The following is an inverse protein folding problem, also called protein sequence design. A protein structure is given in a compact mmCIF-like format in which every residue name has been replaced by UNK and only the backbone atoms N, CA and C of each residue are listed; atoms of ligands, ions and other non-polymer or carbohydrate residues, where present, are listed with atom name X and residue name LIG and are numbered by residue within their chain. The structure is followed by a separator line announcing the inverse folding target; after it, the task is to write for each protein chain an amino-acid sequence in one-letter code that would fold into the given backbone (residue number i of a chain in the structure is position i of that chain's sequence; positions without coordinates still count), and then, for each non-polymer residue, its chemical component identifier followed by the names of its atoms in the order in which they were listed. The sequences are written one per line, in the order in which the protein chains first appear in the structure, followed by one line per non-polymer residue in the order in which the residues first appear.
data_IF_573019261324
#
_entry.id   IF_573019261324
#
_cell.length_a   1.000
_cell.length_b   1.000
_cell.length_c   1.000
_cell.angle_alpha   90.00
_cell.angle_beta   90.00
_cell.angle_gamma   90.00
#
_symmetry.space_group_name_H-M   'P 1'
#
loop_
_entity.id
_entity.type
_entity.pdbx_description
1 polymer ?
#
# COMPACT_ATOMS: atom_id res chain seq x y z
N UNK A 1 -12.13 -18.64 -76.77
CA UNK A 1 -12.72 -19.28 -76.05
C UNK A 1 -12.56 -19.21 -74.70
N UNK A 2 -13.66 -19.11 -74.12
CA UNK A 2 -14.05 -18.39 -72.37
C UNK A 2 -13.04 -19.01 -71.65
N UNK A 3 -11.97 -18.12 -71.00
CA UNK A 3 -11.23 -18.72 -69.43
C UNK A 3 -12.16 -18.31 -68.51
N UNK A 4 -11.81 -19.49 -67.79
CA UNK A 4 -12.77 -19.38 -66.29
C UNK A 4 -12.20 -17.87 -65.08
N UNK A 5 -12.84 -17.38 -64.93
CA UNK A 5 -12.41 -16.71 -63.28
C UNK A 5 -13.58 -16.89 -62.45
N UNK A 6 -13.09 -17.39 -61.10
CA UNK A 6 -13.69 -17.51 -59.74
C UNK A 6 -13.66 -16.10 -59.35
N UNK A 7 -14.63 -15.70 -58.82
CA UNK A 7 -14.93 -14.53 -58.41
C UNK A 7 -14.81 -15.12 -56.65
N UNK A 8 -13.93 -14.43 -56.41
CA UNK A 8 -13.26 -14.26 -54.67
C UNK A 8 -14.72 -13.91 -53.68
N UNK A 9 -15.41 -14.68 -52.89
CA UNK A 9 -16.23 -14.08 -52.15
C UNK A 9 -16.21 -14.15 -51.04
N UNK A 10 -15.80 -12.82 -50.06
CA UNK A 10 -14.97 -12.29 -49.16
C UNK A 10 -15.87 -13.04 -47.54
N UNK A 11 -15.78 -14.25 -47.50
CA UNK A 11 -16.74 -14.71 -45.99
C UNK A 11 -16.17 -13.85 -44.87
N UNK A 12 -17.10 -12.42 -44.98
CA UNK A 12 -16.55 -11.57 -43.55
C UNK A 12 -17.26 -12.79 -42.04
N UNK A 13 -16.35 -13.16 -41.58
CA UNK A 13 -16.74 -14.11 -40.27
C UNK A 13 -17.23 -13.14 -39.28
N UNK A 14 -18.77 -12.94 -39.53
CA UNK A 14 -19.48 -12.54 -38.27
C UNK A 14 -19.20 -13.26 -36.96
N UNK A 15 -18.24 -12.74 -36.50
CA UNK A 15 -18.50 -14.03 -34.77
C UNK A 15 -19.41 -12.71 -33.67
N UNK A 16 -20.80 -13.04 -33.79
CA UNK A 16 -21.47 -12.64 -32.47
C UNK A 16 -21.04 -12.60 -31.56
N UNK A 17 -20.57 -12.22 -30.47
CA UNK A 17 -20.43 -12.73 -29.24
C UNK A 17 -19.37 -11.77 -28.73
N UNK A 18 -18.57 -10.45 -29.11
CA UNK A 18 -17.90 -9.79 -28.25
C UNK A 18 -19.14 -8.84 -27.99
N UNK A 19 -19.93 -8.79 -26.86
CA UNK A 19 -20.39 -7.47 -26.15
C UNK A 19 -19.23 -7.40 -25.35
N UNK A 20 -19.11 -5.91 -25.85
CA UNK A 20 -17.80 -5.62 -24.94
C UNK A 20 -18.79 -4.95 -23.84
N UNK A 21 -18.34 -5.55 -22.52
CA UNK A 21 -18.63 -5.26 -21.78
C UNK A 21 -17.96 -4.06 -21.29
N UNK A 22 -19.01 -2.70 -21.06
CA UNK A 22 -19.27 -1.53 -20.54
C UNK A 22 -17.98 -1.57 -18.97
N UNK A 23 -17.15 -1.61 -18.81
CA UNK A 23 -16.98 -1.42 -17.27
C UNK A 23 -17.11 -0.18 -16.99
N UNK A 24 -18.17 -0.62 -15.97
CA UNK A 24 -19.19 0.75 -15.25
C UNK A 24 -17.55 1.28 -14.09
N UNK A 25 -17.37 2.92 -13.92
CA UNK A 25 -16.09 2.94 -13.07
C UNK A 25 -16.30 2.83 -11.48
N UNK A 26 -15.82 2.00 -11.02
CA UNK A 26 -15.61 1.93 -9.37
C UNK A 26 -16.45 3.55 -8.99
N UNK A 27 -17.06 3.14 -7.90
CA UNK A 27 -17.87 4.11 -7.34
C UNK A 27 -16.57 4.87 -6.03
N UNK A 28 -15.70 3.81 -6.33
CA UNK A 28 -14.56 4.33 -5.09
C UNK A 28 -13.14 4.64 -5.90
N UNK A 29 -13.20 5.16 -6.97
CA UNK A 29 -12.28 5.18 -7.40
C UNK A 29 -10.74 6.00 -7.22
N UNK A 30 -11.39 7.36 -6.70
CA UNK A 30 -10.60 8.61 -6.41
C UNK A 30 -9.97 8.14 -4.78
N UNK A 31 -10.64 7.41 -3.85
CA UNK A 31 -10.01 7.07 -2.82
C UNK A 31 -9.27 5.58 -2.72
N UNK A 32 -9.56 4.84 -4.01
CA UNK A 32 -7.85 3.89 -4.29
C UNK A 32 -6.87 4.34 -4.85
N UNK A 33 -7.46 5.69 -5.61
CA UNK A 33 -5.88 6.27 -5.82
C UNK A 33 -5.39 6.83 -4.55
N UNK A 34 -6.19 7.58 -3.59
CA UNK A 34 -5.32 7.50 -2.48
C UNK A 34 -5.11 6.71 -1.33
N UNK A 35 -5.80 5.78 -1.60
CA UNK A 35 -5.24 4.44 -0.33
C UNK A 35 -3.65 4.06 -1.21
N UNK A 36 -3.87 3.77 -2.45
CA UNK A 36 -2.55 3.33 -3.24
C UNK A 36 -0.90 4.52 -2.66
N UNK A 37 -1.49 5.50 -3.26
CA UNK A 37 -0.79 6.53 -2.79
C UNK A 37 -0.13 6.35 -1.42
N UNK A 38 -1.15 6.37 -0.35
CA UNK A 38 -0.31 6.12 0.83
C UNK A 38 0.33 5.17 1.30
N UNK A 39 -0.11 3.58 0.73
CA UNK A 39 0.54 2.40 0.84
C UNK A 39 2.20 2.72 0.17
N UNK A 40 2.01 3.12 -1.31
CA UNK A 40 3.76 3.55 -1.30
C UNK A 40 3.97 4.52 -0.89
N UNK A 41 4.12 5.44 -0.33
CA UNK A 41 4.43 6.11 0.51
C UNK A 41 4.69 5.21 1.55
N UNK A 42 3.74 5.16 2.26
CA UNK A 42 4.28 4.05 3.56
C UNK A 42 5.52 2.89 3.65
N UNK A 43 5.25 2.57 2.23
CA UNK A 43 6.49 1.36 1.98
C UNK A 43 7.48 2.12 1.84
N UNK A 44 7.88 3.15 0.83
CA UNK A 44 9.02 4.16 0.71
C UNK A 44 9.40 4.18 2.27
N UNK A 45 8.49 5.05 3.41
CA UNK A 45 9.71 5.06 4.79
C UNK A 45 9.64 3.43 5.50
N UNK A 46 8.89 2.50 5.62
CA UNK A 46 9.49 1.52 5.94
C UNK A 46 10.34 0.76 5.19
N UNK A 47 10.69 0.68 3.88
CA UNK A 47 12.23 0.42 3.15
C UNK A 47 13.27 1.08 3.55
N UNK A 48 13.27 2.15 3.75
CA UNK A 48 14.11 3.65 4.48
C UNK A 48 14.45 2.95 6.18
N UNK A 49 13.59 2.89 6.94
CA UNK A 49 13.55 2.46 8.29
C UNK A 49 14.32 1.10 7.75
N UNK A 50 13.92 -0.31 7.02
CA UNK A 50 14.35 -1.20 7.43
C UNK A 50 16.20 -0.92 6.83
N UNK A 51 16.56 0.12 5.55
CA UNK A 51 18.13 0.08 5.13
C UNK A 51 18.72 1.10 6.45
N UNK A 52 18.12 1.56 7.11
CA UNK A 52 18.74 1.98 8.30
C UNK A 52 18.96 0.78 9.77
N UNK A 53 18.16 0.37 9.97
CA UNK A 53 17.95 -1.19 10.48
C UNK A 53 19.05 -2.13 10.25
N UNK A 54 18.65 -2.38 9.04
CA UNK A 54 20.63 -3.40 8.83
C UNK A 54 21.38 -2.75 8.63
N UNK A 55 21.82 -1.10 8.74
CA UNK A 55 23.08 -0.62 8.67
C UNK A 55 23.38 -0.72 10.58
N UNK A 56 22.55 -0.58 11.33
CA UNK A 56 22.76 -1.07 12.73
C UNK A 56 22.79 -2.50 13.27
N UNK A 57 22.11 -3.29 12.64
CA UNK A 57 22.66 -4.77 12.50
C UNK A 57 24.22 -5.05 11.78
N UNK A 58 24.81 -4.60 10.82
CA UNK A 58 25.28 -4.34 10.31
C UNK A 58 26.37 -3.57 10.88
N UNK A 59 26.68 -3.02 11.63
CA UNK A 59 27.72 -1.47 12.32
C UNK A 59 27.88 -0.90 11.73
N UNK A 60 27.85 -0.79 10.59
CA UNK A 60 27.51 0.49 9.61
C UNK A 60 27.25 1.56 10.37
N UNK A 61 26.40 1.94 11.51
CA UNK A 61 25.55 2.95 12.14
C UNK A 61 25.72 2.59 13.74
N UNK A 62 25.80 2.94 14.61
CA UNK A 62 25.90 3.38 15.49
C UNK A 62 24.45 3.16 16.46
N UNK A 63 23.79 3.14 17.58
CA UNK A 63 22.77 3.32 18.23
C UNK A 63 22.59 5.14 17.87
N UNK A 64 23.24 6.05 17.77
CA UNK A 64 22.93 7.51 18.02
C UNK A 64 22.56 7.61 16.12
N UNK A 65 23.09 7.34 15.61
CA UNK A 65 23.19 7.02 14.34
C UNK A 65 21.79 6.82 13.52
N UNK A 66 21.42 5.39 14.06
CA UNK A 66 20.39 4.94 12.99
C UNK A 66 18.99 5.86 14.02
N UNK A 67 18.97 6.40 15.55
CA UNK A 67 18.23 7.01 15.90
C UNK A 67 18.02 8.47 15.27
N UNK A 68 19.09 9.18 14.58
CA UNK A 68 18.84 10.47 13.80
C UNK A 68 18.23 10.02 12.44
N UNK A 69 18.53 8.62 11.89
CA UNK A 69 18.31 8.58 10.48
C UNK A 69 16.83 8.53 10.56
N UNK A 70 16.53 7.72 11.69
CA UNK A 70 14.54 7.15 12.09
C UNK A 70 14.10 8.65 11.91
N UNK A 71 14.77 9.76 12.96
CA UNK A 71 13.80 11.05 12.99
C UNK A 71 13.71 11.79 12.39
N UNK A 72 14.40 11.44 11.45
CA UNK A 72 14.33 12.01 9.88
C UNK A 72 12.90 11.68 8.96
N UNK A 73 12.84 10.41 9.61
CA UNK A 73 11.09 9.71 8.47
C UNK A 73 9.94 10.00 9.21
N UNK A 74 10.46 10.50 10.87
CA UNK A 74 9.17 10.54 11.47
C UNK A 74 8.03 11.85 11.04
N UNK A 75 8.84 13.28 10.63
CA UNK A 75 7.81 13.97 10.11
C UNK A 75 6.66 13.48 8.84
N UNK A 76 7.06 12.97 8.24
CA UNK A 76 6.60 12.56 6.99
C UNK A 76 5.68 11.29 6.94
N UNK A 77 5.76 10.24 7.89
CA UNK A 77 4.75 9.14 8.48
C UNK A 77 3.50 9.93 9.31
N UNK A 78 4.20 11.04 10.11
CA UNK A 78 2.61 11.78 10.85
C UNK A 78 2.13 12.41 9.53
N UNK A 79 2.64 12.70 8.58
CA UNK A 79 2.15 13.95 7.13
C UNK A 79 1.22 12.63 7.23
N UNK A 80 1.59 11.26 6.72
CA UNK A 80 0.66 10.05 6.39
C UNK A 80 -0.61 9.71 7.53
N UNK A 81 -0.40 10.26 8.92
CA UNK A 81 -1.66 9.33 9.48
C UNK A 81 -2.72 10.63 9.34
N UNK A 82 -1.95 12.30 9.07
CA UNK A 82 -2.80 13.02 9.22
C UNK A 82 -3.77 13.79 7.75
N UNK A 83 -3.13 12.81 6.74
CA UNK A 83 -3.68 12.94 5.24
C UNK A 83 -4.35 12.38 5.37
N UNK A 84 -4.92 10.95 6.20
CA UNK A 84 -5.84 9.96 6.97
C UNK A 84 -6.82 10.42 7.47
N UNK A 85 -6.45 11.01 8.36
CA UNK A 85 -7.28 11.51 9.26
C UNK A 85 -8.63 12.54 8.56
N UNK A 86 -7.78 12.96 7.92
CA UNK A 86 -9.04 13.95 6.80
C UNK A 86 -9.74 13.74 6.24
N UNK A 87 -9.65 12.48 5.38
CA UNK A 87 -10.43 12.05 4.60
C UNK A 87 -11.56 10.91 5.29
N UNK A 88 -11.98 10.67 6.68
CA UNK A 88 -12.52 10.16 6.94
C UNK A 88 -14.52 10.38 7.12
N UNK A 89 -14.03 11.44 7.32
CA UNK A 89 -16.14 12.21 7.08
C UNK A 89 -16.42 12.13 5.82
N UNK A 90 -16.09 11.47 4.87
CA UNK A 90 -16.83 11.26 3.52
C UNK A 90 -16.89 9.76 3.23
N UNK A 91 -16.60 8.66 3.51
CA UNK A 91 -16.41 7.52 3.48
C UNK A 91 -18.02 6.93 3.22
N UNK A 92 -18.00 6.10 2.41
CA UNK A 92 -19.07 4.91 2.55
C UNK A 92 -18.87 4.04 3.25
N UNK A 93 -19.46 3.25 4.35
CA UNK A 93 -19.75 1.60 5.00
C UNK A 93 -18.68 1.05 5.10
N UNK A 94 -18.86 0.11 3.57
CA UNK A 94 -17.21 -0.17 3.35
C UNK A 94 -16.36 -0.08 3.16
N UNK A 95 -16.07 1.19 2.78
CA UNK A 95 -14.78 1.89 2.82
C UNK A 95 -14.14 2.73 3.83
N UNK A 96 -15.14 2.90 5.07
CA UNK A 96 -15.52 2.98 6.32
C UNK A 96 -14.58 2.48 7.34
N UNK A 97 -15.13 1.16 6.97
CA UNK A 97 -14.74 0.21 8.09
C UNK A 97 -12.67 -0.10 7.16
N UNK A 98 -12.90 -0.12 6.19
CA UNK A 98 -11.49 -0.46 5.50
C UNK A 98 -10.52 0.82 5.89
N UNK A 99 -10.97 1.67 5.88
CA UNK A 99 -10.05 3.21 6.45
C UNK A 99 -9.62 2.94 7.57
N UNK A 100 -10.92 2.34 8.51
CA UNK A 100 -9.70 2.29 10.11
C UNK A 100 -9.05 1.54 10.32
N UNK A 101 -8.86 0.41 9.31
CA UNK A 101 -7.99 -0.59 9.56
C UNK A 101 -6.18 0.31 8.80
N UNK A 102 -7.05 0.51 7.87
CA UNK A 102 -5.28 1.30 7.41
C UNK A 102 -5.02 2.21 7.75
N UNK A 103 -5.80 2.90 8.97
CA UNK A 103 -4.96 4.42 9.77
C UNK A 103 -4.74 3.50 11.12
N UNK A 104 -5.31 2.85 11.43
CA UNK A 104 -4.49 1.62 12.40
C UNK A 104 -3.04 1.14 12.27
N UNK A 105 -2.91 0.52 10.64
CA UNK A 105 -1.84 0.17 10.46
C UNK A 105 -0.50 1.15 10.22
N UNK A 106 -1.02 2.52 10.15
CA UNK A 106 -0.30 3.40 9.30
C UNK A 106 0.17 4.06 10.53
N UNK A 107 -0.73 4.24 11.37
CA UNK A 107 -0.11 4.90 13.26
C UNK A 107 0.96 3.83 13.97
N UNK A 108 0.22 2.55 13.58
CA UNK A 108 1.66 1.38 14.25
C UNK A 108 2.53 1.38 13.96
N UNK A 109 2.55 2.10 12.42
CA UNK A 109 3.99 2.42 11.38
C UNK A 109 4.63 3.43 12.32
N UNK A 110 4.06 4.90 12.21
CA UNK A 110 4.40 5.63 13.12
C UNK A 110 4.89 5.27 14.49
N UNK A 111 4.32 5.10 15.49
CA UNK A 111 4.83 4.17 16.44
C UNK A 111 6.36 3.24 16.61
N UNK A 112 6.01 2.69 15.56
CA UNK A 112 7.55 1.53 15.46
C UNK A 112 8.85 2.84 14.91
N UNK A 113 8.46 4.20 14.18
CA UNK A 113 9.43 4.68 14.03
C UNK A 113 9.58 5.86 15.35
N UNK A 114 8.60 6.09 15.55
CA UNK A 114 9.01 6.72 17.33
C UNK A 114 9.74 5.78 18.61
N UNK A 115 9.19 5.00 18.40
CA UNK A 115 9.83 4.15 19.62
C UNK A 115 11.22 3.53 19.07
N UNK A 116 11.59 3.30 17.84
CA UNK A 116 13.01 3.72 17.12
C UNK A 116 13.67 4.44 18.21
N UNK A 117 13.51 5.73 17.94
CA UNK A 117 14.11 7.06 18.15
C UNK A 117 14.26 6.97 19.55
N UNK A 118 13.47 7.00 20.20
CA UNK A 118 13.43 7.12 21.45
C UNK A 118 14.07 6.22 22.28
N UNK A 119 14.03 4.43 21.81
CA UNK A 119 14.98 3.44 22.63
C UNK A 119 16.53 4.04 21.90
N UNK A 120 16.92 4.37 20.88
CA UNK A 120 17.96 4.94 20.31
C UNK A 120 19.03 6.08 21.27
N UNK A 121 17.88 6.59 22.15
CA UNK A 121 18.29 8.10 22.52
C UNK A 121 18.36 7.78 24.42
N UNK A 122 17.89 6.56 24.40
CA UNK A 122 17.63 6.36 26.04
C UNK A 122 18.49 5.55 26.87
N UNK A 123 19.64 5.61 26.33
CA UNK A 123 20.73 5.08 26.85
C UNK A 123 20.79 3.45 27.10
N UNK A 124 19.72 2.69 26.56
CA UNK A 124 18.74 1.14 26.85
C UNK A 124 19.54 0.55 25.54
N UNK A 125 20.42 -0.18 25.09
CA UNK A 125 20.51 -0.96 23.74
C UNK A 125 18.95 -1.02 23.08
N UNK A 126 19.12 -1.16 22.04
CA UNK A 126 18.01 -0.80 20.67
C UNK A 126 17.89 -2.31 20.78
N UNK A 127 16.51 -2.46 21.26
CA UNK A 127 15.95 -3.76 20.57
C UNK A 127 15.83 -4.41 19.32
N UNK A 128 16.78 -4.45 18.63
CA UNK A 128 16.72 -4.48 17.33
C UNK A 128 15.78 -5.68 16.66
N UNK A 129 15.56 -6.88 17.16
CA UNK A 129 14.81 -7.97 17.05
C UNK A 129 13.22 -7.73 16.92
N UNK A 130 13.46 -6.75 18.34
CA UNK A 130 11.28 -6.44 18.36
C UNK A 130 11.22 -5.66 17.51
N UNK A 131 12.06 -4.41 16.77
CA UNK A 131 12.04 -3.83 16.00
C UNK A 131 12.00 -4.20 14.16
N UNK A 132 12.75 -5.39 14.16
CA UNK A 132 12.30 -6.14 13.30
C UNK A 132 11.11 -6.96 12.75
N UNK A 133 10.89 -7.47 13.93
CA UNK A 133 9.56 -8.50 14.18
C UNK A 133 8.04 -6.89 13.73
N UNK A 134 7.94 -6.54 14.43
CA UNK A 134 7.19 -5.28 14.57
C UNK A 134 7.03 -4.75 12.85
N UNK A 135 8.33 -4.24 12.38
CA UNK A 135 8.82 -4.07 11.00
C UNK A 135 7.79 -5.30 10.00
N UNK A 136 8.36 -6.19 9.65
CA UNK A 136 7.43 -7.82 9.15
C UNK A 136 5.77 -7.63 9.91
N UNK A 137 5.66 -7.51 10.97
CA UNK A 137 3.75 -7.46 10.91
C UNK A 137 3.36 -6.79 10.28
N UNK A 138 3.86 -5.17 10.45
CA UNK A 138 3.33 -4.08 9.53
C UNK A 138 3.69 -5.08 8.21
N UNK A 139 4.32 -4.88 7.39
CA UNK A 139 4.48 -5.60 5.80
C UNK A 139 3.50 -6.28 5.71
N UNK A 140 3.30 -7.32 6.44
CA UNK A 140 2.23 -8.47 6.38
C UNK A 140 0.58 -7.87 6.19
N UNK A 141 0.47 -6.84 7.05
CA UNK A 141 -0.93 -6.36 7.18
C UNK A 141 -1.15 -5.48 5.96
N UNK A 142 -0.03 -4.97 5.25
CA UNK A 142 -0.46 -4.07 4.08
C UNK A 142 -0.44 -5.18 3.07
N UNK A 143 0.41 -6.21 2.97
CA UNK A 143 -1.08 -7.02 2.02
C UNK A 143 -2.18 -7.53 2.36
N UNK A 144 -2.37 -7.97 3.50
CA UNK A 144 -3.64 -7.97 4.03
C UNK A 144 -5.12 -6.99 3.22
N UNK A 145 -4.31 -5.32 3.43
CA UNK A 145 -5.29 -4.41 3.26
C UNK A 145 -5.68 -4.41 1.55
N UNK A 146 -3.82 -4.81 1.18
CA UNK A 146 -4.42 -4.60 -0.64
C UNK A 146 -5.56 -5.75 -1.00
N UNK A 147 -5.30 -6.44 -0.43
CA UNK A 147 -5.88 -8.04 -1.00
C UNK A 147 -7.53 -7.44 -0.41
N UNK A 148 -8.05 -6.82 0.67
CA UNK A 148 -9.30 -6.52 0.84
C UNK A 148 -9.26 -5.35 0.38
N UNK A 149 -8.83 -4.48 -0.22
CA UNK A 149 -9.25 -3.47 -1.14
C UNK A 149 -9.65 -4.11 -2.63
N UNK A 150 -9.09 -5.05 -3.23
CA UNK A 150 -9.20 -5.24 -4.19
C UNK A 150 -10.66 -5.98 -4.44
N UNK A 151 -11.02 -6.65 -3.35
CA UNK A 151 -12.15 -7.50 -2.85
C UNK A 151 -13.26 -6.42 -3.26
N UNK A 152 -13.13 -5.64 -2.36
CA UNK A 152 -14.03 -4.69 -1.96
C UNK A 152 -14.35 -3.68 -3.09
N UNK A 153 -13.50 -3.68 -3.80
CA UNK A 153 -13.68 -3.30 -5.66
C UNK A 153 -13.85 -3.65 -6.68
N UNK A 154 -13.40 -5.10 -6.83
CA UNK A 154 -14.22 -6.15 -8.02
C UNK A 154 -15.78 -6.76 -7.35
N UNK A 155 -16.36 -6.57 -6.52
CA UNK A 155 -17.69 -6.60 -5.62
C UNK A 155 -17.37 -8.20 -5.17
N UNK A 156 -16.44 -8.89 -4.57
CA UNK A 156 -16.29 -10.49 -4.05
C UNK A 156 -15.99 -10.41 -3.09
N UNK A 157 -16.59 -9.90 -2.31
CA UNK A 157 -17.08 -10.13 -0.72
C UNK A 157 -18.20 -10.56 -0.87
N UNK A 158 -18.01 -11.74 -0.86
CA UNK A 158 -19.79 -12.83 -0.73
C UNK A 158 -19.72 -12.66 0.58
N UNK A 159 -21.00 -12.20 1.53
CA UNK A 159 -21.63 -12.48 2.48
C UNK A 159 -21.10 -13.38 3.60
#
# INVERSE_FOLDING_TARGET
MKLMVPTLLAIFFFIPGCTEQEVQPSPYEDYIVTFMNVVDDSNKLLNQYHKHLDSLYTQKIDQTGFGKQVSELVPQSNELVQSLDNQIYNLSPPIYNFHRELIGLINRQHLLLVNSVDAAFQDKEANKELFSNEFQEIKQEHTVLIEQLRMITTGTLEE
#
